data_IF_750484798714
#
_entry.id   IF_750484798714
#
_cell.length_a   1.000
_cell.length_b   1.000
_cell.length_c   1.000
_cell.angle_alpha   90.00
_cell.angle_beta   90.00
_cell.angle_gamma   90.00
#
_symmetry.space_group_name_H-M   'P 1'
#
loop_
_entity.id
_entity.type
_entity.pdbx_description
1 polymer ?
#
# COMPACT_ATOMS: atom_id res chain seq x y z
N UNK A 1 -6.48 20.78 4.23
CA UNK A 1 -6.35 20.50 2.57
C UNK A 1 -6.07 22.69 2.18
N UNK A 2 -5.94 23.06 2.63
CA UNK A 2 -5.73 24.95 2.55
C UNK A 2 -4.08 24.90 2.61
N UNK A 3 -3.79 24.51 3.54
CA UNK A 3 -2.13 24.99 3.75
C UNK A 3 -1.23 23.85 2.55
N UNK A 4 -1.23 22.59 2.48
CA UNK A 4 -0.69 22.35 1.10
C UNK A 4 -0.96 22.96 -0.14
N UNK A 5 -2.12 23.52 -0.44
CA UNK A 5 -2.30 24.20 -1.83
C UNK A 5 -0.96 25.62 -1.82
N UNK A 6 -0.90 26.08 -0.83
CA UNK A 6 0.05 27.37 -0.83
C UNK A 6 1.47 27.19 -0.63
N UNK A 7 1.73 26.25 -0.20
CA UNK A 7 3.02 25.31 -0.26
C UNK A 7 3.30 24.56 -1.58
N UNK A 8 2.84 24.17 -2.33
CA UNK A 8 2.71 23.50 -3.53
C UNK A 8 2.38 24.80 -4.93
N UNK A 9 1.98 25.67 -4.72
CA UNK A 9 1.92 26.45 -5.28
C UNK A 9 3.19 27.61 -5.15
N UNK A 10 3.84 28.32 -4.33
CA UNK A 10 4.82 28.50 -3.80
C UNK A 10 6.07 27.64 -4.16
N UNK A 11 5.99 26.18 -4.29
CA UNK A 11 7.14 25.43 -4.72
C UNK A 11 7.17 25.59 -6.04
N UNK A 12 5.79 25.20 -6.78
CA UNK A 12 5.75 25.77 -8.50
C UNK A 12 7.07 26.73 -9.17
N UNK A 13 6.27 27.82 -8.42
CA UNK A 13 6.81 29.17 -8.50
C UNK A 13 8.31 29.13 -8.41
N UNK A 14 8.83 29.05 -7.24
CA UNK A 14 10.29 28.57 -6.61
C UNK A 14 11.16 27.83 -7.68
N UNK A 15 10.60 26.27 -8.32
CA UNK A 15 11.28 25.38 -9.08
C UNK A 15 11.13 26.30 -10.43
N UNK A 16 10.23 27.05 -11.33
CA UNK A 16 10.55 27.98 -12.05
C UNK A 16 11.02 29.06 -12.40
N UNK A 17 11.74 29.82 -11.02
CA UNK A 17 12.55 30.68 -10.82
C UNK A 17 14.15 30.31 -11.11
N UNK A 18 14.34 28.73 -10.15
CA UNK A 18 15.78 28.71 -9.93
C UNK A 18 16.07 27.26 -10.33
N UNK A 19 15.21 27.19 -11.73
CA UNK A 19 15.73 25.79 -12.54
C UNK A 19 17.44 25.13 -12.93
N UNK A 20 18.23 26.20 -12.37
CA UNK A 20 19.96 25.57 -12.94
C UNK A 20 20.18 24.69 -11.80
N UNK A 21 19.83 25.28 -10.18
CA UNK A 21 19.83 24.90 -9.27
C UNK A 21 19.30 23.48 -8.83
N UNK A 22 18.35 23.08 -9.44
CA UNK A 22 17.69 22.07 -9.04
C UNK A 22 18.82 20.63 -9.83
N UNK A 23 19.78 21.30 -10.82
CA UNK A 23 20.59 20.32 -11.52
C UNK A 23 21.27 19.47 -10.52
N UNK A 24 21.45 20.15 -8.84
CA UNK A 24 22.54 19.38 -8.01
C UNK A 24 21.99 19.03 -7.44
N UNK A 25 20.34 18.61 -6.94
CA UNK A 25 19.68 18.01 -6.19
C UNK A 25 18.71 16.89 -6.89
N UNK A 26 19.24 15.82 -7.77
CA UNK A 26 18.34 14.73 -8.19
C UNK A 26 17.72 14.11 -7.61
N UNK A 27 17.75 14.03 -6.09
CA UNK A 27 16.92 13.92 -4.63
C UNK A 27 15.41 14.73 -4.67
N UNK A 28 15.58 15.79 -4.87
CA UNK A 28 14.92 16.91 -5.20
C UNK A 28 14.11 17.21 -6.34
N UNK A 29 14.08 16.75 -6.93
CA UNK A 29 13.66 16.80 -8.68
C UNK A 29 12.41 15.24 -7.79
N UNK A 30 13.09 14.03 -8.22
CA UNK A 30 12.21 13.12 -7.82
C UNK A 30 11.25 12.83 -6.71
N UNK A 31 11.59 13.94 -5.62
CA UNK A 31 10.72 13.98 -4.58
C UNK A 31 9.63 14.90 -5.29
N UNK A 32 9.90 15.85 -5.94
CA UNK A 32 9.03 16.65 -6.37
C UNK A 32 8.09 16.06 -7.42
N UNK A 33 8.47 15.71 -8.15
CA UNK A 33 8.08 14.82 -9.57
C UNK A 33 7.08 13.84 -9.17
N UNK A 34 7.56 12.60 -7.73
CA UNK A 34 6.34 11.83 -7.13
C UNK A 34 5.51 12.63 -6.06
N UNK A 35 5.33 13.64 -5.59
CA UNK A 35 4.51 14.43 -4.60
C UNK A 35 3.55 14.91 -5.40
N UNK A 36 3.86 15.93 -6.98
CA UNK A 36 2.77 16.11 -7.71
C UNK A 36 2.15 15.09 -8.12
N UNK A 37 2.59 14.17 -8.74
CA UNK A 37 2.03 13.02 -9.39
C UNK A 37 0.93 12.20 -8.85
N UNK A 38 1.00 12.17 -7.40
CA UNK A 38 0.12 11.65 -6.52
C UNK A 38 -0.96 12.54 -6.26
N UNK A 39 -0.70 13.99 -6.44
CA UNK A 39 -1.64 14.80 -5.45
C UNK A 39 -2.97 15.64 -6.79
N UNK A 40 -2.22 15.28 -7.84
CA UNK A 40 -2.75 16.11 -9.60
C UNK A 40 -4.51 15.09 -9.82
N UNK A 41 -4.57 13.86 -9.28
CA UNK A 41 -5.88 13.68 -9.58
C UNK A 41 -6.75 14.58 -8.39
N UNK A 42 -6.51 14.62 -7.06
CA UNK A 42 -7.02 15.27 -5.93
C UNK A 42 -7.89 16.77 -6.42
N UNK A 43 -6.76 17.45 -7.25
CA UNK A 43 -6.75 18.49 -7.63
C UNK A 43 -8.20 18.88 -8.65
N UNK A 44 -8.51 17.60 -8.61
CA UNK A 44 -9.43 17.82 -10.27
C UNK A 44 -10.95 18.96 -10.27
N UNK A 45 -10.97 19.23 -8.71
CA UNK A 45 -11.81 20.67 -9.06
C UNK A 45 -11.07 21.88 -9.02
N UNK A 46 -9.93 22.34 -8.74
CA UNK A 46 -8.59 23.12 -9.42
C UNK A 46 -8.06 23.09 -10.37
N UNK A 47 -8.89 23.42 -11.75
CA UNK A 47 -8.81 23.35 -13.18
C UNK A 47 -7.00 23.91 -13.16
N UNK A 48 -6.87 25.37 -13.10
CA UNK A 48 -5.74 25.87 -13.16
C UNK A 48 -4.22 25.55 -12.66
N UNK A 49 -5.13 24.96 -11.56
CA UNK A 49 -3.99 24.13 -10.24
C UNK A 49 -3.45 22.76 -11.07
N UNK A 50 -4.13 21.93 -11.68
CA UNK A 50 -4.25 20.94 -12.34
C UNK A 50 -3.22 20.86 -13.38
N UNK A 51 -3.58 21.91 -14.06
CA UNK A 51 -3.06 22.21 -15.22
C UNK A 51 -1.38 22.43 -14.89
N UNK A 52 -1.14 23.71 -14.27
CA UNK A 52 -0.05 23.51 -13.66
C UNK A 52 0.79 22.65 -13.13
N UNK A 53 0.20 21.74 -12.16
CA UNK A 53 1.14 20.45 -11.87
C UNK A 53 1.80 19.91 -12.97
N UNK A 54 0.29 19.39 -13.90
CA UNK A 54 0.70 18.55 -15.26
C UNK A 54 1.98 18.86 -16.00
N UNK A 55 1.69 20.65 -16.19
CA UNK A 55 2.72 20.91 -17.06
C UNK A 55 3.92 20.50 -16.43
N UNK A 56 4.43 20.99 -15.21
CA UNK A 56 5.30 20.74 -14.11
C UNK A 56 6.06 19.26 -14.32
N UNK A 57 5.07 18.40 -13.87
CA UNK A 57 5.06 17.13 -13.56
C UNK A 57 5.90 16.29 -15.16
N UNK A 58 4.81 16.93 -16.35
CA UNK A 58 5.66 16.54 -17.73
C UNK A 58 7.34 17.28 -18.07
N UNK A 59 6.85 18.46 -17.35
CA UNK A 59 8.66 18.61 -18.12
C UNK A 59 9.41 18.54 -16.86
N UNK A 60 9.47 17.87 -15.72
CA UNK A 60 10.69 16.94 -14.93
C UNK A 60 10.74 15.84 -15.89
N UNK A 61 9.81 15.16 -15.82
CA UNK A 61 9.90 14.02 -16.42
C UNK A 61 10.59 13.78 -17.92
N UNK A 62 10.31 14.67 -18.98
CA UNK A 62 10.60 14.86 -20.02
C UNK A 62 12.24 15.72 -19.89
N UNK A 63 12.52 16.47 -19.47
CA UNK A 63 14.24 17.01 -19.19
C UNK A 63 14.77 16.41 -17.81
N UNK A 64 14.90 15.62 -16.96
CA UNK A 64 15.08 15.04 -15.68
C UNK A 64 15.08 13.75 -15.68
N UNK A 65 14.28 12.80 -16.58
CA UNK A 65 14.27 11.34 -16.43
C UNK A 65 15.08 11.11 -15.70
N UNK A 66 16.55 10.81 -15.44
CA UNK A 66 17.48 10.13 -15.02
C UNK A 66 17.56 10.34 -13.60
N UNK A 67 16.67 11.94 -13.26
CA UNK A 67 16.40 11.38 -11.83
C UNK A 67 15.18 11.24 -11.49
N UNK A 68 14.39 11.51 -11.88
CA UNK A 68 12.51 10.79 -11.66
C UNK A 68 13.11 9.26 -11.94
N UNK A 69 13.64 8.89 -12.68
CA UNK A 69 13.20 7.23 -12.93
C UNK A 69 13.79 6.41 -11.63
N UNK A 70 15.54 7.50 -10.65
CA UNK A 70 15.28 6.78 -9.50
C UNK A 70 14.38 6.59 -8.40
N UNK A 71 12.72 7.09 -8.96
CA UNK A 71 11.98 6.64 -7.62
C UNK A 71 11.90 5.28 -7.93
N UNK A 72 11.80 4.49 -8.73
CA UNK A 72 11.78 2.91 -9.36
C UNK A 72 10.05 2.21 -9.32
N UNK A 73 9.86 0.98 -8.99
CA UNK A 73 8.71 0.61 -9.56
C UNK A 73 7.49 1.91 -9.00
N UNK A 74 7.52 2.35 -7.74
CA UNK A 74 6.08 3.31 -7.19
C UNK A 74 5.95 4.56 -8.47
N UNK A 75 7.13 4.63 -9.55
CA UNK A 75 6.80 5.74 -10.63
C UNK A 75 6.02 5.66 -11.06
N UNK A 76 6.11 3.89 -11.77
CA UNK A 76 5.06 3.59 -12.64
C UNK A 76 3.82 3.59 -12.09
N UNK A 77 3.62 3.25 -10.70
CA UNK A 77 2.17 3.09 -10.31
C UNK A 77 1.68 4.73 -10.09
N UNK A 78 2.14 5.38 -10.23
CA UNK A 78 1.94 7.14 -10.29
C UNK A 78 1.87 7.80 -11.26
N UNK A 79 2.46 7.05 -12.72
CA UNK A 79 2.20 7.76 -13.59
C UNK A 79 1.12 6.75 -14.33
N UNK A 80 0.57 5.52 -13.39
CA UNK A 80 -0.75 4.90 -14.27
C UNK A 80 -2.01 6.05 -13.39
N UNK A 81 -1.94 6.19 -12.58
CA UNK A 81 -2.62 7.04 -11.70
C UNK A 81 -3.18 7.91 -12.57
N UNK A 82 -2.33 8.57 -13.57
CA UNK A 82 -2.52 10.02 -14.05
C UNK A 82 -2.53 9.42 -15.54
N UNK A 83 -2.52 8.63 -16.10
CA UNK A 83 -2.79 8.25 -17.07
C UNK A 83 -3.57 8.64 -18.22
N UNK A 84 -5.06 9.01 -17.25
CA UNK A 84 -6.13 9.61 -18.28
C UNK A 84 -6.16 11.01 -18.61
N UNK A 85 -4.75 11.52 -18.49
CA UNK A 85 -4.43 13.16 -18.55
C UNK A 85 -4.06 12.61 -19.92
N UNK A 86 -4.05 14.08 -20.78
CA UNK A 86 -3.60 13.89 -22.30
C UNK A 86 -2.15 13.77 -22.42
N UNK A 87 -1.68 15.16 -21.76
CA UNK A 87 -0.09 15.08 -21.61
C UNK A 87 0.65 13.76 -21.25
N UNK A 88 -0.09 12.73 -19.79
CA UNK A 88 0.39 11.77 -19.55
C UNK A 88 0.37 10.89 -20.35
N UNK A 89 -0.53 10.67 -20.96
CA UNK A 89 -0.90 9.61 -22.21
C UNK A 89 0.26 9.47 -23.23
N UNK A 90 0.77 10.62 -23.57
CA UNK A 90 1.47 11.29 -24.69
C UNK A 90 2.95 10.71 -23.90
N UNK A 91 3.11 11.47 -23.10
CA UNK A 91 4.29 10.78 -22.26
C UNK A 91 4.30 9.33 -22.05
N UNK A 92 3.43 8.62 -21.65
CA UNK A 92 3.48 6.94 -21.74
C UNK A 92 3.62 6.27 -22.95
N UNK A 93 3.10 6.90 -24.16
CA UNK A 93 3.62 6.84 -25.71
C UNK A 93 5.32 6.99 -25.73
N UNK A 94 5.46 7.58 -25.08
CA UNK A 94 7.17 7.83 -25.30
C UNK A 94 8.05 7.30 -24.41
N UNK A 95 7.61 7.06 -23.35
CA UNK A 95 7.71 5.67 -22.30
C UNK A 95 7.82 4.47 -23.14
N UNK A 96 6.86 3.83 -23.98
CA UNK A 96 6.58 2.78 -24.19
C UNK A 96 6.99 2.13 -25.87
N UNK A 97 7.28 3.38 -26.70
CA UNK A 97 7.62 3.36 -28.15
C UNK A 97 8.61 4.00 -28.54
N UNK A 98 9.15 5.42 -27.56
CA UNK A 98 10.31 6.66 -27.76
C UNK A 98 11.01 6.43 -26.94
N UNK A 99 12.18 5.29 -25.84
CA UNK A 99 12.59 5.35 -24.34
C UNK A 99 13.64 6.69 -24.94
N UNK A 100 13.79 6.55 -25.96
CA UNK A 100 15.83 7.11 -26.68
C UNK A 100 15.37 9.01 -26.47
N UNK A 101 13.86 9.29 -26.18
CA UNK A 101 13.56 10.57 -26.36
C UNK A 101 13.38 11.10 -24.88
N UNK A 102 13.39 10.44 -23.51
CA UNK A 102 13.33 10.84 -22.43
C UNK A 102 15.10 10.66 -21.75
N UNK A 103 15.48 9.40 -22.13
CA UNK A 103 17.02 9.23 -22.21
C UNK A 103 17.75 8.32 -22.84
N UNK A 104 19.03 8.48 -23.57
CA UNK A 104 19.76 7.60 -23.92
C UNK A 104 19.97 6.44 -23.48
N UNK A 105 20.31 6.16 -21.97
CA UNK A 105 20.21 4.97 -21.07
C UNK A 105 18.84 4.44 -20.99
N UNK A 106 17.96 4.89 -20.97
CA UNK A 106 16.42 4.21 -20.69
C UNK A 106 16.16 2.83 -21.42
N UNK A 107 16.95 2.44 -23.06
CA UNK A 107 17.13 1.16 -23.09
C UNK A 107 18.19 0.45 -22.33
N UNK A 108 17.53 -0.16 -21.02
CA UNK A 108 18.38 -1.40 -21.15
C UNK A 108 19.06 -2.62 -21.62
N UNK A 109 19.62 -3.42 -21.08
CA UNK A 109 20.30 -4.40 -21.84
C UNK A 109 19.85 -5.48 -21.44
N UNK A 110 18.61 -5.97 -22.27
CA UNK A 110 18.02 -7.69 -22.05
C UNK A 110 16.71 -7.82 -23.45
N UNK A 111 17.28 -8.96 -23.90
CA UNK A 111 16.67 -9.67 -24.98
C UNK A 111 15.24 -9.89 -24.06
N UNK A 112 13.99 -9.87 -24.14
CA UNK A 112 13.08 -10.57 -23.71
C UNK A 112 12.66 -10.92 -25.35
N UNK A 113 12.35 -12.58 -25.16
CA UNK A 113 11.61 -12.62 -26.64
C UNK A 113 10.05 -12.49 -26.55
N UNK A 114 10.06 -12.41 -28.22
CA UNK A 114 8.64 -11.97 -28.46
C UNK A 114 7.41 -13.55 -28.17
N UNK A 115 6.34 -13.07 -27.78
CA UNK A 115 5.23 -13.82 -27.08
C UNK A 115 4.12 -13.49 -28.22
N UNK A 116 3.61 -14.08 -28.65
CA UNK A 116 1.94 -13.45 -29.51
C UNK A 116 1.27 -13.46 -28.22
N UNK A 117 0.13 -12.78 -27.92
CA UNK A 117 -1.56 -13.06 -27.18
C UNK A 117 -2.54 -12.01 -27.47
N UNK A 118 -2.97 -13.10 -27.81
CA UNK A 118 -4.60 -12.34 -27.83
C UNK A 118 -5.40 -12.51 -26.44
N UNK A 119 -5.59 -11.22 -26.07
CA UNK A 119 -6.48 -11.23 -24.26
C UNK A 119 -5.42 -10.20 -23.65
N UNK A 120 -5.74 -9.05 -23.40
CA UNK A 120 -5.66 -7.98 -22.35
C UNK A 120 -6.34 -6.96 -21.99
N UNK A 121 -6.58 -7.48 -20.30
CA UNK A 121 -6.96 -6.84 -19.65
C UNK A 121 -6.64 -6.86 -17.84
N UNK A 122 -6.07 -5.71 -17.45
CA UNK A 122 -6.90 -4.73 -16.68
C UNK A 122 -5.90 -3.30 -16.04
N UNK A 123 -4.72 -3.56 -16.62
CA UNK A 123 -3.76 -2.06 -16.39
C UNK A 123 -3.89 -1.42 -17.49
N UNK A 124 -3.75 -1.79 -18.73
CA UNK A 124 -3.67 -1.16 -20.19
C UNK A 124 -5.00 -1.17 -20.27
N UNK A 125 -6.18 -0.96 -20.44
CA UNK A 125 -7.74 -1.08 -20.76
C UNK A 125 -7.71 0.23 -21.22
N UNK A 126 -7.56 0.99 -20.01
CA UNK A 126 -7.75 2.49 -20.72
C UNK A 126 -6.44 3.40 -21.55
N UNK A 127 -5.32 2.82 -21.88
CA UNK A 127 -4.53 3.40 -22.97
C UNK A 127 -4.30 2.74 -23.83
N UNK A 128 -5.05 1.78 -24.16
CA UNK A 128 -4.65 0.40 -25.08
C UNK A 128 -5.76 0.41 -26.53
N UNK A 129 -6.71 1.18 -26.08
CA UNK A 129 -7.85 1.06 -27.15
C UNK A 129 -8.08 1.83 -27.96
N UNK A 130 -6.90 2.34 -28.37
CA UNK A 130 -6.10 3.06 -29.72
C UNK A 130 -4.83 2.76 -30.64
N UNK A 131 -4.48 1.32 -30.18
CA UNK A 131 -3.31 1.47 -30.32
C UNK A 131 -3.59 0.03 -31.17
N UNK A 132 -2.69 0.01 -32.96
CA UNK A 132 -2.74 -1.24 -33.50
C UNK A 132 -2.03 -2.34 -33.05
N UNK A 133 -2.16 -3.54 -33.68
CA UNK A 133 -1.80 -4.64 -33.09
C UNK A 133 -0.13 -4.94 -33.19
N UNK A 134 -0.54 -4.22 -34.41
CA UNK A 134 1.56 -4.35 -34.68
C UNK A 134 2.84 -3.83 -33.65
N UNK A 135 2.22 -3.01 -32.97
CA UNK A 135 3.13 -2.00 -31.76
C UNK A 135 2.80 -3.11 -30.75
N UNK A 136 2.40 -3.78 -30.48
CA UNK A 136 2.30 -4.37 -28.59
C UNK A 136 3.54 -5.68 -28.78
N UNK A 137 4.15 -5.66 -29.68
CA UNK A 137 5.69 -6.63 -30.07
C UNK A 137 6.67 -6.24 -29.16
N UNK A 138 6.62 -4.81 -29.25
CA UNK A 138 8.19 -4.14 -28.38
C UNK A 138 7.87 -3.49 -27.02
N UNK A 139 7.12 -4.36 -26.05
CA UNK A 139 7.30 -3.82 -24.88
C UNK A 139 8.92 -3.45 -24.61
N UNK A 140 8.88 -2.11 -23.94
CA UNK A 140 10.16 -1.46 -23.75
C UNK A 140 10.85 -2.30 -23.02
N UNK A 141 12.43 -2.66 -22.65
CA UNK A 141 13.26 -3.27 -22.02
C UNK A 141 13.20 -1.65 -20.68
N UNK A 142 13.19 -0.55 -20.93
CA UNK A 142 13.07 0.23 -20.05
C UNK A 142 11.72 0.27 -19.02
N UNK A 143 10.79 -0.16 -19.25
CA UNK A 143 9.59 -0.07 -18.18
C UNK A 143 9.57 -1.62 -17.04
N UNK A 144 10.52 -2.47 -17.54
CA UNK A 144 10.83 -3.45 -17.19
C UNK A 144 12.32 -3.10 -16.22
N UNK A 145 13.04 -2.22 -16.42
CA UNK A 145 13.79 -1.87 -15.48
C UNK A 145 13.41 -0.95 -14.86
N UNK A 146 12.68 -0.52 -14.57
CA UNK A 146 11.86 0.61 -13.43
C UNK A 146 11.27 -0.08 -12.81
N UNK A 147 10.44 -0.96 -13.11
CA UNK A 147 9.62 -2.52 -12.15
C UNK A 147 10.67 -3.25 -11.31
N UNK A 148 11.66 -3.32 -11.85
CA UNK A 148 12.73 -4.07 -11.52
C UNK A 148 13.82 -3.27 -10.67
N UNK A 149 13.33 -2.02 -10.48
CA UNK A 149 14.29 -1.13 -9.55
C UNK A 149 13.27 -1.11 -8.39
N UNK A 150 13.45 -1.11 -6.92
CA UNK A 150 12.74 -1.46 -5.65
C UNK A 150 12.82 0.33 -5.67
N UNK A 151 11.83 1.10 -5.03
CA UNK A 151 11.60 1.82 -4.75
C UNK A 151 12.20 2.49 -3.20
N UNK A 152 13.09 3.73 -3.23
CA UNK A 152 13.78 3.93 -1.96
C UNK A 152 12.22 4.92 -1.13
N UNK A 153 12.90 4.33 0.62
CA UNK A 153 12.15 3.91 1.18
C UNK A 153 11.67 5.89 1.37
N UNK A 154 12.00 6.62 1.45
CA UNK A 154 12.27 8.05 1.62
C UNK A 154 11.19 8.63 0.54
N UNK A 155 11.06 8.25 -1.00
CA UNK A 155 9.53 8.35 -1.28
C UNK A 155 8.48 7.93 -1.17
N UNK A 156 8.34 6.90 -0.19
CA UNK A 156 7.40 6.16 0.10
C UNK A 156 6.96 7.05 1.46
N UNK A 157 7.87 7.22 2.62
CA UNK A 157 7.78 8.47 3.54
C UNK A 157 7.29 9.50 3.47
N UNK A 158 7.93 10.18 1.98
CA UNK A 158 7.46 11.46 1.69
C UNK A 158 6.12 11.45 1.13
N UNK A 159 4.97 10.36 1.33
CA UNK A 159 3.77 10.41 0.95
C UNK A 159 2.80 10.45 1.95
N UNK A 160 2.94 10.45 3.59
CA UNK A 160 2.56 10.77 4.94
C UNK A 160 2.71 12.39 4.82
N UNK A 161 1.98 12.88 5.94
CA UNK A 161 2.73 13.93 6.23
C UNK A 161 2.95 13.67 7.76
N UNK A 162 4.09 14.26 8.53
CA UNK A 162 4.88 14.00 9.68
C UNK A 162 3.49 13.31 10.92
N UNK A 163 2.06 14.17 10.72
CA UNK A 163 1.58 13.55 11.70
C UNK A 163 0.69 12.64 11.28
N UNK A 164 0.93 12.22 9.97
CA UNK A 164 0.32 11.27 10.05
C UNK A 164 0.86 9.86 9.64
N UNK A 165 2.59 10.05 10.02
CA UNK A 165 3.66 8.84 10.05
C UNK A 165 3.82 9.23 11.35
N UNK A 166 3.80 9.82 12.58
CA UNK A 166 4.31 10.02 13.92
C UNK A 166 2.78 9.14 14.36
N UNK A 167 1.57 9.06 13.85
CA UNK A 167 0.36 8.50 14.17
C UNK A 167 0.40 7.24 13.60
N UNK A 168 1.02 6.81 12.40
CA UNK A 168 1.20 5.09 12.20
C UNK A 168 2.08 4.80 12.97
N UNK A 169 3.27 5.50 13.33
CA UNK A 169 3.98 4.46 13.81
C UNK A 169 4.05 4.35 15.60
N UNK A 170 3.30 5.34 16.20
CA UNK A 170 2.72 4.90 17.59
C UNK A 170 1.97 3.83 17.73
N UNK A 171 1.01 3.78 17.30
CA UNK A 171 0.82 2.22 16.88
C UNK A 171 1.16 1.15 16.42
N UNK A 172 2.28 1.24 15.55
CA UNK A 172 3.17 0.18 15.42
C UNK A 172 4.17 0.07 15.99
N UNK A 173 4.53 0.93 16.98
CA UNK A 173 5.68 0.70 18.31
C UNK A 173 5.42 1.11 19.63
N UNK A 174 4.14 1.54 19.98
CA UNK A 174 3.73 1.46 20.88
C UNK A 174 2.41 0.86 21.50
N UNK A 175 1.74 0.75 20.80
CA UNK A 175 0.55 -0.12 21.15
C UNK A 175 0.67 -1.56 21.46
N UNK A 176 -0.01 -2.41 22.40
CA UNK A 176 -0.04 -3.76 21.94
C UNK A 176 -1.16 -4.10 21.41
N UNK A 177 -1.31 -5.57 20.90
CA UNK A 177 -2.12 -6.10 20.32
C UNK A 177 -3.66 -6.04 21.38
N UNK A 178 -4.45 -6.28 21.09
CA UNK A 178 -5.79 -5.95 21.96
C UNK A 178 -5.95 -4.43 22.81
N UNK A 179 -4.97 -3.96 22.27
CA UNK A 179 -4.64 -2.28 22.62
C UNK A 179 -5.01 -1.18 21.38
N UNK A 180 -4.53 -1.23 20.83
CA UNK A 180 -4.72 -0.91 19.50
C UNK A 180 -5.93 -0.16 18.81
N UNK A 181 -6.80 -0.58 19.39
CA UNK A 181 -8.35 -0.65 18.02
C UNK A 181 -8.68 1.02 18.27
N UNK A 182 -8.53 0.93 18.78
CA UNK A 182 -9.18 2.48 19.54
C UNK A 182 -8.68 3.36 18.90
N UNK A 183 -6.74 3.71 19.00
CA UNK A 183 -5.96 4.88 17.92
C UNK A 183 -6.02 4.53 16.43
N UNK A 184 -6.07 2.96 16.09
CA UNK A 184 -6.60 2.71 14.54
C UNK A 184 -7.80 3.16 13.84
N UNK A 185 -8.82 3.03 14.63
CA UNK A 185 -10.45 3.92 14.61
C UNK A 185 -10.08 5.56 14.49
N UNK A 186 -9.50 6.22 15.35
CA UNK A 186 -9.32 7.62 14.76
C UNK A 186 -8.58 7.83 14.01
N UNK A 187 -7.68 7.12 13.56
CA UNK A 187 -6.92 6.91 12.01
C UNK A 187 -7.61 6.92 10.98
N UNK A 188 -8.30 5.97 11.00
CA UNK A 188 -9.57 5.40 10.26
C UNK A 188 -10.09 6.57 9.99
N UNK A 189 -11.08 7.15 11.05
CA UNK A 189 -11.93 7.96 10.35
C UNK A 189 -11.42 9.21 10.27
N UNK A 190 -10.23 9.84 10.48
CA UNK A 190 -9.11 11.09 9.97
C UNK A 190 -8.95 10.80 8.89
N UNK A 191 -8.04 9.72 8.23
CA UNK A 191 -7.53 9.68 7.11
C UNK A 191 -8.17 8.64 5.91
N UNK A 192 -9.19 8.06 6.13
CA UNK A 192 -8.98 7.02 5.42
C UNK A 192 -11.00 6.45 4.77
N UNK A 193 -11.69 7.13 5.85
CA UNK A 193 -13.66 7.39 6.09
C UNK A 193 -13.76 8.28 4.99
N UNK A 194 -12.31 9.02 4.10
CA UNK A 194 -13.57 9.96 3.53
C UNK A 194 -13.52 9.24 1.97
N UNK A 195 -14.38 10.21 0.94
CA UNK A 195 -14.53 9.62 0.06
C UNK A 195 -13.57 9.89 -1.04
N UNK A 196 -12.50 10.75 -0.71
CA UNK A 196 -11.43 10.79 -1.62
C UNK A 196 -10.55 10.06 -1.16
N UNK A 197 -10.29 9.36 0.19
CA UNK A 197 -9.01 8.75 0.34
C UNK A 197 -8.25 7.45 -0.11
N UNK A 198 -8.81 7.20 -1.40
CA UNK A 198 -8.23 5.49 -1.42
C UNK A 198 -6.59 5.58 -2.78
N UNK A 199 -6.29 6.84 -3.38
CA UNK A 199 -5.28 6.75 -3.57
C UNK A 199 -4.44 6.97 -2.05
N UNK A 200 -5.05 7.64 -1.44
CA UNK A 200 -3.64 8.29 0.37
C UNK A 200 -4.01 6.36 1.28
N UNK A 201 -4.49 5.83 0.65
CA UNK A 201 -4.98 4.62 1.57
C UNK A 201 -3.63 3.43 0.83
N UNK A 202 -3.41 3.67 0.00
CA UNK A 202 -2.74 2.97 -1.12
C UNK A 202 -1.26 3.60 -0.71
N UNK A 203 -0.78 4.22 -0.52
CA UNK A 203 0.27 5.15 -0.21
C UNK A 203 0.50 4.76 1.71
N UNK A 204 -0.53 5.03 2.19
CA UNK A 204 -0.24 4.53 3.96
C UNK A 204 0.34 2.75 3.54
N UNK A 205 -0.40 1.60 2.84
CA UNK A 205 -0.16 0.31 2.67
C UNK A 205 1.28 0.25 2.29
N UNK A 206 1.91 1.20 1.24
CA UNK A 206 3.14 1.03 0.75
C UNK A 206 4.28 1.31 1.72
N UNK A 207 3.66 2.27 2.83
CA UNK A 207 4.34 2.70 3.96
C UNK A 207 4.39 1.60 5.18
N UNK A 208 3.66 1.30 5.03
CA UNK A 208 3.70 -0.04 5.99
C UNK A 208 4.37 -1.19 5.43
N UNK A 209 4.56 -1.04 4.47
CA UNK A 209 4.93 -2.46 3.33
C UNK A 209 7.08 -2.09 3.33
N UNK A 210 7.47 -0.90 2.74
CA UNK A 210 8.57 -0.66 2.68
C UNK A 210 8.89 0.80 2.67
N UNK A 211 8.09 1.42 3.12
CA UNK A 211 8.62 2.93 4.01
C UNK A 211 9.03 2.87 5.20
N UNK A 212 8.57 1.61 6.42
CA UNK A 212 9.22 1.27 7.85
C UNK A 212 8.69 0.20 7.88
N UNK A 213 9.75 -0.76 8.47
CA UNK A 213 9.61 -2.07 8.94
C UNK A 213 10.49 -2.01 10.54
N UNK A 214 9.88 -2.98 10.83
CA UNK A 214 10.13 -3.45 12.83
C UNK A 214 11.98 -4.02 12.73
N UNK A 215 12.37 -4.03 13.43
CA UNK A 215 13.58 -4.50 14.10
C UNK A 215 13.23 -6.18 14.77
N UNK A 216 14.46 -7.17 14.68
CA UNK A 216 13.92 -8.30 15.33
C UNK A 216 13.06 -7.84 16.93
N UNK A 217 13.74 -6.94 17.92
CA UNK A 217 13.21 -6.52 18.92
C UNK A 217 11.80 -6.49 19.02
N UNK A 218 11.46 -5.01 18.39
CA UNK A 218 10.18 -4.98 17.74
C UNK A 218 9.02 -6.22 17.34
N UNK A 219 9.42 -6.96 16.55
CA UNK A 219 9.15 -8.16 16.51
C UNK A 219 9.00 -9.37 17.17
N UNK A 220 10.07 -9.47 17.73
CA UNK A 220 9.59 -10.33 19.53
C UNK A 220 8.59 -9.66 20.24
N UNK A 221 8.21 -8.83 20.39
CA UNK A 221 7.28 -8.18 21.28
C UNK A 221 5.89 -8.25 21.28
N UNK A 222 5.29 -7.72 22.65
CA UNK A 222 3.77 -7.49 22.26
C UNK A 222 2.88 -6.41 21.23
N UNK A 223 4.02 -5.77 20.84
CA UNK A 223 3.13 -4.47 19.85
C UNK A 223 2.47 -4.99 18.70
N UNK A 224 1.23 -4.45 18.00
CA UNK A 224 0.55 -4.93 17.66
C UNK A 224 1.82 -5.04 15.83
N UNK A 225 1.23 -6.16 15.50
CA UNK A 225 2.05 -6.65 14.32
C UNK A 225 1.59 -5.80 13.10
N UNK A 226 2.12 -5.41 12.00
CA UNK A 226 2.00 -4.71 11.05
C UNK A 226 0.96 -5.56 10.21
N UNK A 227 0.81 -7.00 9.79
CA UNK A 227 -0.05 -7.50 8.73
C UNK A 227 -1.38 -7.55 9.92
N UNK A 228 -1.46 -7.03 11.03
CA UNK A 228 -2.70 -6.74 11.83
C UNK A 228 -3.71 -5.47 11.56
N UNK A 229 -2.72 -4.11 11.67
CA UNK A 229 -2.85 -2.96 11.00
C UNK A 229 -3.37 -3.17 9.69
N UNK A 230 -2.74 -3.48 8.67
CA UNK A 230 -3.08 -3.44 7.33
C UNK A 230 -4.20 -4.46 6.85
N UNK A 231 -4.41 -5.77 7.97
CA UNK A 231 -6.17 -6.12 7.50
C UNK A 231 -7.00 -5.62 7.87
N UNK A 232 -6.90 -4.96 9.03
CA UNK A 232 -8.21 -3.82 9.39
C UNK A 232 -8.27 -2.76 8.54
N UNK A 233 -7.45 -1.86 7.96
CA UNK A 233 -7.42 -1.36 6.54
C UNK A 233 -8.18 -1.91 5.39
N UNK A 234 -7.79 -2.84 5.02
CA UNK A 234 -8.34 -3.56 3.80
C UNK A 234 -9.70 -3.79 4.02
N UNK A 235 -10.15 -4.18 5.23
CA UNK A 235 -11.73 -4.63 5.24
C UNK A 235 -12.60 -3.18 5.63
N UNK A 236 -11.98 -1.66 5.82
CA UNK A 236 -12.71 -0.71 6.01
C UNK A 236 -13.07 -0.10 5.02
N UNK A 237 -12.32 -1.31 3.90
CA UNK A 237 -12.50 -0.23 2.13
C UNK A 237 -13.50 -1.05 1.46
N UNK A 238 -14.66 -0.48 1.26
CA UNK A 238 -15.96 -0.87 0.47
C UNK A 238 -15.89 -0.79 -0.50
N UNK A 239 -15.24 0.53 -1.70
CA UNK A 239 -14.82 0.76 -3.11
C UNK A 239 -14.57 -0.73 -3.71
N UNK A 240 -14.48 -1.21 -4.60
CA UNK A 240 -13.85 -2.32 -4.88
C UNK A 240 -13.05 -1.92 -6.01
N UNK A 241 -12.66 -0.68 -6.42
CA UNK A 241 -11.67 0.03 -7.16
C UNK A 241 -10.46 0.41 -6.16
N UNK A 242 -11.23 0.98 -4.96
CA UNK A 242 -10.00 1.24 -4.15
C UNK A 242 -9.65 -0.08 -3.74
N UNK A 243 -10.12 -1.00 -3.59
CA UNK A 243 -9.89 -2.59 -2.76
C UNK A 243 -9.04 -3.14 -3.55
N UNK A 244 -9.20 -3.11 -4.78
CA UNK A 244 -8.24 -3.19 -5.85
C UNK A 244 -7.03 -2.68 -5.65
N UNK A 245 -6.91 -1.85 -5.91
CA UNK A 245 -5.74 -1.06 -5.78
C UNK A 245 -4.92 -1.24 -4.26
N UNK A 246 -5.26 -1.50 -3.49
CA UNK A 246 -4.89 -1.61 -1.64
C UNK A 246 -4.47 -3.02 -1.77
N UNK A 247 -5.56 -3.87 -2.57
CA UNK A 247 -4.72 -5.31 -2.70
C UNK A 247 -3.48 -5.38 -3.50
N UNK A 248 -3.02 -4.34 -4.60
CA UNK A 248 -2.30 -4.75 -5.31
C UNK A 248 -0.68 -3.66 -4.78
N UNK A 249 -1.35 -2.76 -4.12
CA UNK A 249 -0.08 -1.95 -3.18
C UNK A 249 0.41 -2.69 -2.03
N UNK A 250 -0.28 -3.85 -1.49
CA UNK A 250 0.05 -5.01 -0.58
C UNK A 250 1.18 -5.89 -1.15
N UNK A 251 0.93 -6.30 -2.51
CA UNK A 251 1.30 -7.29 -2.99
C UNK A 251 2.82 -6.50 -4.38
N UNK A 252 2.42 -5.47 -4.27
CA UNK A 252 3.28 -4.97 -5.08
C UNK A 252 5.03 -5.07 -5.33
N UNK A 253 5.73 -5.37 -4.15
CA UNK A 253 6.37 -5.72 -4.09
C UNK A 253 6.80 -7.87 -4.60
N UNK A 254 5.99 -7.87 -4.39
CA UNK A 254 6.23 -9.62 -4.81
C UNK A 254 6.68 -9.95 -5.92
N UNK A 255 5.63 -9.05 -6.93
CA UNK A 255 5.70 -9.32 -8.80
C UNK A 255 7.07 -8.96 -8.82
N UNK A 256 7.91 -8.47 -8.35
CA UNK A 256 9.23 -8.50 -9.19
C UNK A 256 10.60 -8.39 -7.68
N UNK A 257 10.20 -9.32 -6.79
CA UNK A 257 11.03 -9.69 -5.87
C UNK A 257 12.23 -10.70 -6.17
N UNK A 258 13.31 -10.43 -5.93
CA UNK A 258 14.81 -11.12 -6.39
C UNK A 258 15.70 -11.36 -5.10
N UNK A 259 16.42 -12.21 -5.41
CA UNK A 259 17.48 -12.43 -4.59
C UNK A 259 17.95 -11.08 -3.75
N UNK A 260 18.44 -10.91 -2.31
CA UNK A 260 18.53 -9.91 -1.93
C UNK A 260 17.36 -9.07 -1.48
N UNK A 261 16.26 -8.68 -1.71
CA UNK A 261 15.64 -8.19 -1.63
C UNK A 261 14.84 -8.30 -0.10
N UNK A 262 14.87 -7.08 0.85
CA UNK A 262 14.59 -7.07 1.95
C UNK A 262 12.91 -8.40 2.28
N UNK A 263 13.20 -9.19 2.52
CA UNK A 263 12.12 -10.39 3.13
C UNK A 263 10.75 -9.37 3.65
N UNK A 264 11.22 -8.37 4.66
CA UNK A 264 9.64 -7.52 5.36
C UNK A 264 8.73 -6.68 4.38
N UNK A 265 9.18 -6.75 3.00
CA UNK A 265 8.56 -6.27 1.92
C UNK A 265 7.37 -7.35 1.62
N UNK A 266 7.70 -8.49 1.57
CA UNK A 266 6.69 -9.52 1.11
C UNK A 266 5.74 -10.31 2.18
N UNK A 267 6.76 -9.96 3.23
CA UNK A 267 6.07 -11.25 4.84
C UNK A 267 4.68 -10.53 5.29
N UNK A 268 4.43 -9.13 5.09
CA UNK A 268 3.10 -8.99 5.75
C UNK A 268 1.87 -9.05 4.76
N UNK A 269 1.93 -9.30 3.93
CA UNK A 269 0.85 -9.91 3.14
C UNK A 269 0.68 -11.89 3.09
N UNK A 270 1.58 -12.17 3.40
CA UNK A 270 1.67 -13.72 3.62
C UNK A 270 1.30 -13.75 5.23
N UNK A 271 1.96 -13.16 6.29
CA UNK A 271 1.15 -13.05 7.52
C UNK A 271 -0.03 -13.08 7.78
N UNK A 272 -0.73 -11.94 6.90
CA UNK A 272 -2.35 -11.47 6.63
C UNK A 272 -2.62 -13.07 6.50
N UNK A 273 -2.91 -13.36 5.11
CA UNK A 273 -2.91 -14.56 4.55
C UNK A 273 -3.09 -15.84 5.38
N UNK A 274 -1.84 -16.33 6.49
CA UNK A 274 -1.73 -17.57 6.68
C UNK A 274 -2.60 -16.90 8.73
N UNK A 275 -2.39 -15.97 8.95
CA UNK A 275 -3.40 -15.78 10.48
C UNK A 275 -4.46 -15.55 10.36
N UNK A 276 -4.77 -14.91 8.90
CA UNK A 276 -6.53 -14.66 8.95
C UNK A 276 -7.02 -16.44 8.61
N UNK A 277 -6.57 -17.16 8.36
CA UNK A 277 -7.17 -18.05 7.44
C UNK A 277 -8.56 -18.86 8.27
N UNK A 278 -8.01 -19.00 9.94
CA UNK A 278 -9.17 -19.80 11.06
C UNK A 278 -10.25 -19.17 10.91
N UNK A 279 -10.15 -17.59 11.25
CA UNK A 279 -10.97 -17.06 11.67
C UNK A 279 -11.79 -16.08 10.90
N UNK A 280 -10.81 -15.84 9.78
CA UNK A 280 -11.93 -14.64 8.43
C UNK A 280 -11.19 -15.34 7.35
N UNK A 281 -11.27 -16.53 6.34
CA UNK A 281 -10.82 -17.23 5.81
C UNK A 281 -10.85 -16.76 4.32
N UNK A 282 -11.77 -15.50 4.06
CA UNK A 282 -12.27 -15.15 2.66
C UNK A 282 -11.28 -13.92 2.24
N UNK A 283 -9.95 -13.72 3.88
CA UNK A 283 -9.29 -12.90 3.60
C UNK A 283 -8.20 -13.75 2.91
N UNK A 284 -8.05 -14.89 3.11
CA UNK A 284 -6.94 -15.61 2.70
C UNK A 284 -7.45 -15.67 0.87
N UNK A 285 -8.69 -16.08 1.19
CA UNK A 285 -9.56 -15.98 -0.48
C UNK A 285 -9.57 -14.94 -1.09
N UNK A 286 -9.15 -14.02 -0.89
CA UNK A 286 -9.40 -12.67 -1.72
C UNK A 286 -8.37 -12.11 -2.65
N UNK A 287 -7.17 -12.32 -1.24
CA UNK A 287 -5.74 -12.05 -1.39
C UNK A 287 -4.90 -13.12 -2.47
N UNK A 288 -5.51 -14.52 -1.96
CA UNK A 288 -4.63 -15.60 -2.96
C UNK A 288 -5.22 -15.55 -4.67
N UNK A 289 -6.57 -15.13 -4.91
CA UNK A 289 -7.19 -14.60 -6.43
C UNK A 289 -6.69 -13.96 -6.58
N UNK A 290 -6.23 -12.59 -6.19
CA UNK A 290 -6.04 -11.60 -6.64
C UNK A 290 -4.32 -11.81 -6.97
N UNK A 291 -3.64 -12.42 -6.18
CA UNK A 291 -2.11 -13.01 -6.45
C UNK A 291 -2.59 -13.51 -7.52
N UNK A 292 -3.30 -14.72 -7.83
CA UNK A 292 -3.55 -15.22 -9.34
C UNK A 292 -3.31 -13.99 -10.05
N UNK A 293 -4.57 -13.73 -10.19
CA UNK A 293 -4.70 -12.82 -11.38
C UNK A 293 -4.07 -11.29 -11.48
N UNK A 294 -3.13 -11.36 -10.38
CA UNK A 294 -1.90 -10.23 -10.45
C UNK A 294 -0.88 -10.80 -11.86
N UNK A 295 -0.95 -12.17 -11.28
CA UNK A 295 0.44 -12.57 -12.40
C UNK A 295 -0.05 -12.74 -13.70
N UNK A 296 -1.58 -13.73 -13.67
CA UNK A 296 -1.93 -13.71 -15.38
C UNK A 296 -2.15 -12.31 -15.99
N UNK A 297 -2.57 -10.97 -15.61
CA UNK A 297 -3.12 -10.06 -15.76
C UNK A 297 -2.58 -8.58 -16.01
N UNK A 298 -1.08 -8.39 -14.93
CA UNK A 298 -0.65 -7.16 -14.57
C UNK A 298 -0.19 -7.05 -15.50
N UNK A 299 0.67 -7.36 -16.55
CA UNK A 299 1.74 -7.75 -17.84
C UNK A 299 2.06 -9.02 -18.50
N UNK A 300 0.55 -9.35 -19.29
CA UNK A 300 0.95 -10.66 -20.29
C UNK A 300 1.87 -10.82 -20.64
N UNK A 301 3.05 -10.20 -21.06
CA UNK A 301 4.00 -10.55 -21.58
C UNK A 301 5.50 -11.41 -20.58
N UNK A 302 5.16 -10.49 -19.23
CA UNK A 302 6.23 -11.18 -18.33
C UNK A 302 6.00 -12.22 -17.34
N UNK A 303 4.47 -12.49 -17.41
CA UNK A 303 3.56 -13.30 -16.91
C UNK A 303 4.93 -14.54 -16.17
N UNK A 304 5.13 -14.95 -16.62
CA UNK A 304 6.56 -16.07 -16.14
C UNK A 304 7.27 -15.41 -15.52
N UNK A 305 7.77 -14.12 -15.41
CA UNK A 305 8.86 -13.36 -14.80
C UNK A 305 8.29 -13.09 -13.35
N UNK A 306 7.14 -12.82 -13.79
CA UNK A 306 6.00 -12.55 -12.55
C UNK A 306 5.90 -13.76 -11.37
N UNK A 307 5.43 -14.48 -12.14
CA UNK A 307 5.23 -15.79 -11.88
C UNK A 307 6.61 -16.71 -10.77
N UNK A 308 7.94 -16.46 -11.35
CA UNK A 308 8.98 -16.76 -10.70
C UNK A 308 9.17 -15.85 -9.51
N UNK A 309 8.99 -14.77 -9.92
CA UNK A 309 9.89 -13.57 -8.80
C UNK A 309 8.72 -14.24 -7.56
N UNK A 310 7.11 -14.46 -7.27
CA UNK A 310 5.94 -14.93 -6.61
C UNK A 310 6.56 -15.95 -5.95
N UNK A 311 6.98 -17.33 -6.97
CA UNK A 311 7.68 -18.60 -6.39
C UNK A 311 8.86 -18.46 -5.39
N UNK A 312 10.04 -17.67 -6.13
CA UNK A 312 11.06 -17.18 -5.61
C UNK A 312 10.92 -16.64 -3.69
N UNK A 313 10.00 -15.64 -3.85
CA UNK A 313 9.97 -15.01 -2.60
C UNK A 313 9.28 -15.93 -1.71
N UNK A 314 8.35 -16.91 -1.76
CA UNK A 314 7.50 -17.59 -1.20
C UNK A 314 8.59 -18.73 -0.89
N UNK A 315 10.05 -19.13 -1.82
CA UNK A 315 10.73 -19.80 -0.83
C UNK A 315 11.75 -19.27 0.02
N UNK A 316 11.73 -17.91 -0.14
CA UNK A 316 12.34 -17.08 0.61
C UNK A 316 11.54 -16.51 2.33
N UNK A 317 10.57 -16.62 1.96
CA UNK A 317 9.48 -16.75 3.31
C UNK A 317 9.81 -18.06 4.06
N UNK A 318 9.80 -19.11 3.22
CA UNK A 318 10.18 -20.00 4.38
C UNK A 318 11.41 -20.52 4.75
N UNK A 319 12.51 -20.52 3.57
CA UNK A 319 13.76 -20.10 4.06
C UNK A 319 14.16 -19.56 5.54
N UNK A 320 13.54 -18.47 5.36
CA UNK A 320 13.31 -17.73 6.41
C UNK A 320 13.07 -17.60 7.77
N UNK A 321 11.73 -18.68 7.62
CA UNK A 321 11.03 -18.96 8.76
C UNK A 321 10.20 -18.26 9.13
N UNK A 322 9.17 -17.05 8.53
CA UNK A 322 8.50 -16.21 8.32
C UNK A 322 7.01 -17.24 8.75
N UNK A 323 6.89 -18.29 7.66
CA UNK A 323 5.88 -19.34 7.44
C UNK A 323 6.99 -20.71 7.15
N UNK A 324 6.53 -21.75 8.78
CA UNK A 324 6.86 -22.90 8.22
C UNK A 324 6.64 -23.75 7.30
N UNK A 325 5.33 -23.48 6.71
CA UNK A 325 4.84 -24.61 5.62
C UNK A 325 3.50 -23.94 5.59
N UNK A 326 2.79 -24.15 3.98
CA UNK A 326 1.30 -23.92 3.81
C UNK A 326 0.03 -24.65 4.15
N UNK A 327 0.65 -26.18 4.99
CA UNK A 327 -0.42 -26.82 5.48
C UNK A 327 -1.72 -26.33 6.20
N UNK A 328 -1.36 -25.12 6.89
CA UNK A 328 -2.14 -24.58 7.42
C UNK A 328 -3.38 -24.02 6.50
N UNK A 329 -3.04 -23.31 5.61
CA UNK A 329 -4.21 -22.92 4.45
C UNK A 329 -4.64 -24.10 3.95
N UNK A 330 -3.91 -25.01 3.04
CA UNK A 330 -4.15 -26.20 2.04
C UNK A 330 -5.14 -27.05 3.21
N UNK A 331 -5.31 -26.98 4.77
CA UNK A 331 -5.47 -27.84 5.15
C UNK A 331 -6.85 -27.10 5.53
N UNK A 332 -7.22 -26.26 5.69
CA UNK A 332 -8.29 -25.19 6.18
C UNK A 332 -9.66 -25.24 5.74
N UNK A 333 -10.65 -26.45 6.51
CA UNK A 333 -11.96 -26.59 5.55
C UNK A 333 -12.76 -25.45 4.92
N UNK A 334 -12.31 -24.15 5.61
CA UNK A 334 -13.42 -23.06 4.47
C UNK A 334 -12.58 -21.98 3.37
N UNK A 335 -11.19 -22.95 3.54
CA UNK A 335 -10.84 -22.31 1.63
C UNK A 335 -11.56 -23.87 0.92
N UNK A 336 -11.85 -22.64 -0.41
CA UNK A 336 -12.23 -23.63 -1.45
C UNK A 336 -11.16 -24.48 -2.19
N UNK A 337 -11.63 -25.50 -3.29
CA UNK A 337 -10.64 -26.20 -3.86
C UNK A 337 -10.01 -25.45 -5.39
N UNK A 338 -10.70 -24.56 -5.52
CA UNK A 338 -9.70 -23.59 -6.68
C UNK A 338 -8.73 -22.78 -5.73
N UNK A 339 -9.26 -22.21 -4.95
CA UNK A 339 -7.97 -21.12 -4.11
C UNK A 339 -6.70 -22.40 -3.85
N UNK A 340 -6.65 -23.54 -3.57
CA UNK A 340 -5.94 -24.54 -3.78
C UNK A 340 -5.38 -24.97 -4.53
N UNK A 341 -5.91 -24.91 -5.91
CA UNK A 341 -5.39 -25.29 -6.97
C UNK A 341 -4.07 -24.02 -7.17
N UNK A 342 -5.41 -22.90 -7.44
CA UNK A 342 -4.17 -21.64 -7.77
C UNK A 342 -2.92 -21.46 -6.98
N UNK A 343 -2.70 -21.94 -5.27
CA UNK A 343 -1.76 -21.81 -4.63
C UNK A 343 -0.63 -22.73 -4.64
N UNK A 344 -0.96 -24.50 -5.08
CA UNK A 344 -0.18 -25.45 -6.15
C UNK A 344 0.37 -24.60 -7.08
N UNK A 345 -0.69 -24.58 -8.16
CA UNK A 345 -0.03 -23.83 -9.43
C UNK A 345 1.13 -22.54 -9.24
N UNK A 346 1.07 -21.94 -8.64
CA UNK A 346 1.71 -20.69 -7.77
C UNK A 346 3.01 -21.01 -7.23
N UNK A 347 3.11 -21.70 -6.17
CA UNK A 347 4.24 -22.44 -5.06
C UNK A 347 5.10 -23.66 -5.08
N UNK A 348 4.02 -24.47 -6.55
CA UNK A 348 4.86 -25.69 -6.96
C UNK A 348 6.50 -25.89 -6.63
N UNK A 349 7.49 -25.10 -7.26
CA UNK A 349 8.97 -25.25 -6.41
C UNK A 349 9.18 -25.09 -5.56
N UNK A 350 8.60 -24.21 -4.75
CA UNK A 350 8.26 -23.67 -3.47
C UNK A 350 8.65 -25.01 -2.51
N UNK A 351 8.15 -25.95 -2.90
CA UNK A 351 8.14 -27.46 -2.24
C UNK A 351 8.83 -28.25 -2.58
N UNK A 352 9.56 -29.16 -2.15
CA UNK A 352 10.76 -30.45 -2.56
C UNK A 352 9.36 -31.07 -3.09
N UNK A 353 9.65 -31.79 -4.14
CA UNK A 353 9.05 -33.14 -4.50
C UNK A 353 8.74 -34.30 -3.52
N UNK A 354 8.30 -34.78 -3.14
CA UNK A 354 8.14 -35.60 -2.57
C UNK A 354 7.35 -36.27 -3.44
N UNK A 355 7.68 -37.53 -4.26
CA UNK A 355 7.04 -37.86 -5.01
C UNK A 355 5.53 -39.36 -4.60
N UNK A 356 4.62 -38.56 -4.14
CA UNK A 356 3.63 -38.46 -3.99
C UNK A 356 2.69 -37.19 -3.81
N UNK A 357 1.79 -37.68 -5.21
CA UNK A 357 0.41 -37.01 -5.43
C UNK A 357 0.04 -36.64 -3.96
N UNK A 358 -0.32 -35.72 -2.95
CA UNK A 358 -0.94 -35.98 -1.76
C UNK A 358 -2.73 -36.36 -2.32
N UNK A 359 -2.50 -37.60 -2.13
CA UNK A 359 -4.11 -38.24 -2.29
C UNK A 359 -5.14 -37.22 -1.31
N UNK A 360 -5.65 -36.12 -1.97
CA UNK A 360 -6.76 -35.63 -1.17
C UNK A 360 -8.22 -36.77 -0.97
N UNK A 361 -7.49 -37.76 -0.93
CA UNK A 361 -8.63 -38.80 -0.18
C UNK A 361 -10.01 -37.91 0.91
N UNK A 362 -10.95 -38.04 0.23
CA UNK A 362 -11.88 -37.89 1.57
C UNK A 362 -11.99 -38.74 2.73
N UNK A 363 -11.86 -38.69 4.28
CA UNK A 363 -11.92 -39.45 4.95
C UNK A 363 -12.13 -38.51 6.06
N UNK A 364 -13.20 -38.75 7.31
CA UNK A 364 -13.90 -38.12 8.14
C UNK A 364 -12.63 -38.39 9.27
N UNK A 365 -12.56 -37.00 9.72
CA UNK A 365 -12.06 -36.67 11.01
C UNK A 365 -11.88 -37.57 11.93
N UNK A 366 -10.34 -38.13 12.30
CA UNK A 366 -10.13 -38.86 13.43
C UNK A 366 -9.28 -38.04 14.37
N UNK A 367 -9.55 -37.82 15.24
CA UNK A 367 -9.28 -36.25 15.94
C UNK A 367 -7.93 -37.08 17.03
N UNK A 368 -6.98 -37.81 16.56
CA UNK A 368 -5.26 -37.68 17.24
C UNK A 368 -3.99 -37.02 16.69
N UNK A 369 -3.74 -35.61 17.25
CA UNK A 369 -1.85 -35.70 17.24
C UNK A 369 -1.69 -35.46 16.00
N UNK A 370 -2.05 -34.35 14.99
CA UNK A 370 -1.19 -33.27 14.25
C UNK A 370 -0.52 -32.52 15.77
N UNK A 371 0.62 -32.51 15.61
CA UNK A 371 2.05 -31.55 16.52
C UNK A 371 1.78 -30.13 16.15
N UNK A 372 1.27 -29.55 16.49
CA UNK A 372 0.57 -28.19 16.37
C UNK A 372 1.99 -27.59 16.85
N UNK A 373 1.95 -27.47 14.89
CA UNK A 373 3.47 -26.73 14.75
C UNK A 373 3.46 -25.58 14.15
N UNK A 374 2.27 -24.58 14.52
CA UNK A 374 2.55 -23.26 13.28
C UNK A 374 3.43 -22.65 14.35
N UNK A 375 3.96 -21.88 13.24
CA UNK A 375 4.68 -20.54 14.22
C UNK A 375 3.97 -19.73 15.69
N UNK A 376 4.45 -19.87 16.50
CA UNK A 376 3.62 -18.89 17.67
C UNK A 376 2.92 -18.00 17.31
N UNK A 377 1.73 -17.38 17.73
CA UNK A 377 1.25 -16.45 17.65
C UNK A 377 2.71 -14.48 18.23
N UNK A 378 2.55 -14.16 17.35
CA UNK A 378 3.55 -13.16 18.34
C UNK A 378 3.13 -12.60 19.71
N UNK A 379 4.48 -13.00 20.58
CA UNK A 379 4.62 -13.23 21.35
C UNK A 379 3.70 -11.82 22.42
N UNK A 380 3.07 -13.05 23.55
CA UNK A 380 1.91 -12.12 24.09
C UNK A 380 0.43 -11.66 23.69
N UNK A 381 -0.17 -12.29 22.60
CA UNK A 381 -1.08 -12.22 21.67
C UNK A 381 -2.19 -13.20 23.11
N UNK A 382 -3.20 -13.53 23.65
CA UNK A 382 -3.66 -14.42 24.38
C UNK A 382 -4.60 -14.34 22.75
N UNK A 383 -5.24 -16.37 22.82
CA UNK A 383 -5.41 -17.38 22.08
C UNK A 383 -7.46 -16.44 21.78
N UNK A 384 -7.96 -16.00 22.66
CA UNK A 384 -8.99 -15.24 23.20
C UNK A 384 -8.79 -13.86 21.75
N UNK A 385 -8.11 -13.13 21.90
CA UNK A 385 -7.62 -11.73 21.09
C UNK A 385 -8.40 -12.06 20.01
N UNK A 386 -8.92 -11.30 19.30
CA UNK A 386 -9.66 -11.04 17.77
C UNK A 386 -8.78 -10.04 17.01
N UNK A 387 -7.39 -10.43 16.86
CA UNK A 387 -5.96 -9.29 16.45
C UNK A 387 -7.04 -8.66 15.09
N UNK A 388 -8.10 -9.27 14.37
CA UNK A 388 -8.56 -8.45 13.20
C UNK A 388 -10.06 -8.00 13.32
N UNK A 389 -10.30 -8.05 15.12
CA UNK A 389 -12.12 -7.14 15.31
C UNK A 389 -11.95 -5.81 14.03
N UNK A 390 -13.17 -5.86 14.01
CA UNK A 390 -13.16 -4.44 13.25
C UNK A 390 -13.49 -3.20 14.53
N UNK A 391 -12.71 -2.15 14.31
CA UNK A 391 -12.98 -1.77 15.62
C UNK A 391 -13.66 -0.51 15.47
N UNK A 392 -14.70 -0.31 14.23
CA UNK A 392 -15.70 0.23 15.03
C UNK A 392 -16.98 -0.36 14.59
N UNK A 393 -17.07 -1.76 15.65
CA UNK A 393 -18.10 -2.49 15.96
C UNK A 393 -17.82 -2.74 17.42
N UNK A 394 -19.39 -3.00 17.87
CA UNK A 394 -19.15 -3.28 19.29
C UNK A 394 -18.86 -4.98 18.93
N UNK A 395 -19.36 -5.67 20.47
CA UNK A 395 -18.95 -7.29 21.03
C UNK A 395 -20.25 -7.77 20.36
N UNK A 396 -21.43 -6.65 20.05
CA UNK A 396 -22.84 -7.46 18.77
C UNK A 396 -22.40 -7.08 17.97
N UNK A 397 -21.64 -6.64 17.24
CA UNK A 397 -21.41 -6.38 15.63
C UNK A 397 -22.25 -5.19 15.05
N UNK A 398 -22.86 -3.86 16.36
CA UNK A 398 -23.26 -2.67 15.92
C UNK A 398 -22.16 -1.62 16.18
N UNK A 399 -22.06 -0.81 14.98
CA UNK A 399 -21.49 0.06 15.30
C UNK A 399 -21.60 1.04 16.35
N UNK A 400 -20.25 1.26 16.61
CA UNK A 400 -20.04 2.20 17.77
C UNK A 400 -20.23 3.40 17.15
N UNK A 401 -20.93 4.49 18.21
CA UNK A 401 -21.56 5.42 17.66
C UNK A 401 -20.10 6.29 17.02
N UNK A 402 -20.29 7.13 15.54
CA UNK A 402 -19.82 7.65 15.01
C UNK A 402 -19.72 9.10 15.48
N UNK A 403 -18.45 9.88 15.66
CA UNK A 403 -18.50 11.13 16.29
C UNK A 403 -18.81 11.66 15.19
N UNK A 404 -19.72 12.51 14.81
CA UNK A 404 -20.18 13.37 13.45
C UNK A 404 -18.57 14.08 12.75
N UNK A 405 -18.21 14.49 11.98
CA UNK A 405 -17.10 14.90 11.23
C UNK A 405 -17.96 16.39 10.88
N UNK A 406 -17.80 17.77 12.20
CA UNK A 406 -17.83 18.97 11.24
C UNK A 406 -18.10 19.25 10.13
N UNK A 407 -19.11 19.23 9.44
CA UNK A 407 -19.72 20.11 7.88
C UNK A 407 -18.87 21.66 8.21
N UNK A 408 -17.74 21.82 7.27
CA UNK A 408 -16.82 23.26 7.30
C UNK A 408 -17.90 24.04 7.33
N UNK A 409 -17.94 25.16 8.48
CA UNK A 409 -18.72 25.95 8.62
C UNK A 409 -17.98 27.28 7.95
N UNK A 410 -18.50 27.91 6.72
CA UNK A 410 -17.92 29.09 6.11
C UNK A 410 -17.64 30.39 7.48
N UNK A 411 -16.60 30.69 7.72
CA UNK A 411 -16.90 31.47 8.71
C UNK A 411 -16.75 33.38 8.45
N UNK A 412 -18.00 32.97 8.52
CA UNK A 412 -18.44 34.62 8.07
C UNK A 412 -17.99 35.47 9.74
N UNK A 413 -17.41 36.59 9.75
CA UNK A 413 -16.89 37.38 10.37
C UNK A 413 -18.24 38.15 11.33
N UNK A 414 -18.53 37.87 12.23
CA UNK A 414 -19.89 38.40 13.20
C UNK A 414 -19.50 38.50 14.50
N UNK A 415 -19.30 39.47 15.51
CA UNK A 415 -18.96 39.01 16.85
C UNK A 415 -20.47 38.53 17.45
N UNK A 416 -20.76 36.81 18.76
CA UNK A 416 -21.38 36.82 19.52
C UNK A 416 -20.58 36.29 20.89
N UNK A 417 -21.35 36.29 21.66
CA UNK A 417 -21.10 36.62 22.96
C UNK A 417 -20.39 34.39 23.50
N UNK A 418 -20.04 34.57 25.00
CA UNK A 418 -19.42 33.47 25.72
C UNK A 418 -20.92 32.69 25.61
N UNK A 419 -20.81 31.45 25.11
CA UNK A 419 -21.88 30.20 25.31
C UNK A 419 -20.81 29.19 25.33
N UNK A 420 -20.83 28.72 26.98
CA UNK A 420 -19.60 26.94 26.31
C UNK A 420 -20.49 26.10 26.02
N UNK A 421 -20.11 25.89 25.01
CA UNK A 421 -20.32 24.46 24.01
C UNK A 421 -19.05 23.23 24.06
N UNK A 422 -19.15 22.62 24.38
CA UNK A 422 -18.12 21.52 24.18
C UNK A 422 -18.13 21.10 22.68
N UNK A 423 -16.92 21.65 21.96
CA UNK A 423 -16.71 21.53 20.68
C UNK A 423 -15.18 20.43 20.48
N UNK A 424 -15.96 19.16 20.50
CA UNK A 424 -15.57 18.47 19.19
C UNK A 424 -14.34 18.03 18.42
N UNK A 425 -12.82 18.80 19.49
CA UNK A 425 -11.79 18.40 18.70
C UNK A 425 -11.34 17.46 19.62
N UNK A 426 -10.72 16.31 19.14
CA UNK A 426 -9.42 15.67 20.35
C UNK A 426 -8.55 16.32 19.99
N UNK A 427 -7.99 17.11 20.76
CA UNK A 427 -6.50 17.75 20.79
C UNK A 427 -5.72 16.65 20.92
N UNK A 428 -4.48 16.95 20.10
CA UNK A 428 -3.74 16.23 19.54
C UNK A 428 -3.13 15.10 20.88
N UNK A 429 -3.00 15.96 21.84
CA UNK A 429 -2.26 15.18 23.16
C UNK A 429 -3.33 14.77 24.00
N UNK A 430 -4.51 14.18 23.46
CA UNK A 430 -4.98 13.19 24.24
C UNK A 430 -4.62 11.47 23.38
N UNK A 431 -4.02 11.71 22.54
CA UNK A 431 -3.70 10.69 21.50
C UNK A 431 -2.47 9.59 21.91
N UNK A 432 -1.38 10.22 23.13
CA UNK A 432 -0.60 9.76 23.56
C UNK A 432 -0.75 9.46 25.05
N UNK A 433 -2.02 9.74 25.76
CA UNK A 433 -2.13 9.87 26.75
C UNK A 433 -1.46 11.02 27.63
N UNK A 434 -0.70 11.76 26.75
CA UNK A 434 -0.24 13.16 27.29
C UNK A 434 -1.34 14.27 27.82
N UNK A 435 -1.98 14.78 28.75
CA UNK A 435 -2.79 15.84 29.14
C UNK A 435 -1.65 16.69 29.58
N UNK A 436 -1.39 17.82 28.42
CA UNK A 436 -0.59 18.89 28.69
C UNK A 436 -1.84 19.88 29.92
N UNK A 437 -1.46 19.49 30.64
CA UNK A 437 -1.92 20.49 32.19
C UNK A 437 -1.61 21.94 31.36
N UNK A 438 -2.28 22.80 30.88
CA UNK A 438 -2.25 24.12 30.99
C UNK A 438 -2.64 24.82 32.08
N UNK A 439 -1.40 25.17 32.83
CA UNK A 439 -1.63 25.87 34.22
C UNK A 439 -2.10 27.06 34.04
N UNK A 440 -3.51 27.37 33.97
CA UNK A 440 -3.88 28.80 34.12
C UNK A 440 -3.28 29.20 35.36
N UNK A 441 -2.76 30.66 34.70
CA UNK A 441 -1.81 31.08 35.95
C UNK A 441 -3.02 31.66 37.19
N UNK A 442 -3.95 31.32 37.43
CA UNK A 442 -5.00 31.27 38.24
C UNK A 442 -5.55 29.92 38.71
N UNK A 443 -4.47 30.13 40.21
CA UNK A 443 -4.73 28.60 40.90
C UNK A 443 -5.78 28.70 41.45
N UNK A 444 -6.70 27.74 41.35
CA UNK A 444 -7.63 26.68 42.17
C UNK A 444 -7.62 25.14 41.96
N UNK A 445 -7.59 24.53 42.88
CA UNK A 445 -7.20 23.07 43.09
C UNK A 445 -8.89 22.72 43.06
N UNK A 446 -9.37 21.84 41.95
CA UNK A 446 -10.57 21.32 42.51
C UNK A 446 -10.20 19.88 42.39
N UNK A 447 -10.27 19.18 43.94
CA UNK A 447 -9.72 17.81 43.88
C UNK A 447 -11.24 17.02 43.58
N UNK A 448 -10.78 15.69 43.53
CA UNK A 448 -11.76 14.80 43.83
C UNK A 448 -13.08 14.22 44.48
N UNK A 449 -13.91 14.04 43.21
CA UNK A 449 -14.56 13.31 43.78
C UNK A 449 -15.66 12.31 42.53
#
# INVERSE_FOLDING_TARGET
MSFSLICLFSAYQLFGLQRSWMDFYPRVIATSAYTYLRVINDHAKFQQLRRSETTFCIWLLRNKWVACSNIGRDLVRALHDVSNITEFRDLWMDILYRPRTLSPQFEGKSKWHLVSTSSIAVIFSKLMYHCSFASIVYMNIGVSALLNMPTPKEYLQSRLTLLMEHKLLYILTKLKIGGHQKNLLWFQERYIFTPESGPLTCDIIRFMIAGWWPDNTLLASEIVPRYVVIGAMIRAVKDPVIASNVKLALIYDWLFFKEGDNIMWIEPAMLLMERSVERYPYITTILMEYLKFTIDEYHPPIRDYIAQCIAFGMKELIRVGVIRNLIYIYNNPNIDGEIRGYMHEIFRESFPSTGATPDFATSPADSTGLIDDRPSKPNGVPDDVDEFADPSLDENGERRMSWQPLQSVDLDFGEVQEEVVEDGIVEDGVWDGSVVTYENENGYLIGDE
#
